data_IF_055668847522
#
_entry.id   IF_055668847522
#
_cell.length_a   1.000
_cell.length_b   1.000
_cell.length_c   1.000
_cell.angle_alpha   90.00
_cell.angle_beta   90.00
_cell.angle_gamma   90.00
#
_symmetry.space_group_name_H-M   'P 1'
#
loop_
_entity.id
_entity.type
_entity.pdbx_description
1 polymer ?
#
# COMPACT_ATOMS: atom_id res chain seq x y z
N UNK A 1 36.92 103.38 -11.32
CA UNK A 1 37.63 103.41 -9.39
C UNK A 1 37.51 101.88 -9.34
N UNK A 2 38.70 100.69 -9.72
CA UNK A 2 38.63 99.80 -8.77
C UNK A 2 37.82 99.16 -7.38
N UNK A 3 37.59 98.73 -7.41
CA UNK A 3 37.37 97.31 -5.82
C UNK A 3 36.67 96.06 -6.29
N UNK A 4 37.27 95.21 -6.51
CA UNK A 4 36.85 93.78 -5.82
C UNK A 4 35.88 93.49 -5.06
N UNK A 5 35.40 91.76 -5.31
CA UNK A 5 35.02 91.46 -3.90
C UNK A 5 34.27 89.83 -4.69
N UNK A 6 35.28 89.08 -4.15
CA UNK A 6 34.85 87.33 -4.95
C UNK A 6 33.77 86.90 -3.31
N UNK A 7 33.10 85.77 -3.98
CA UNK A 7 33.11 84.55 -3.15
C UNK A 7 31.45 83.66 -3.88
N UNK A 8 31.62 82.52 -4.45
CA UNK A 8 31.48 81.18 -4.71
C UNK A 8 30.53 80.62 -3.17
N UNK A 9 29.74 79.58 -3.90
CA UNK A 9 29.20 78.18 -3.56
C UNK A 9 28.49 77.66 -4.80
N UNK A 10 29.33 76.53 -3.81
CA UNK A 10 29.45 75.19 -4.62
C UNK A 10 28.48 74.36 -3.97
N UNK A 11 27.81 73.03 -4.59
CA UNK A 11 26.38 72.80 -4.24
C UNK A 11 27.56 71.29 -4.47
N UNK A 12 26.95 70.69 -3.14
CA UNK A 12 27.75 69.07 -3.45
C UNK A 12 26.56 67.72 -3.95
N UNK A 13 27.10 67.83 -5.34
CA UNK A 13 26.25 66.50 -5.57
C UNK A 13 26.60 65.16 -5.21
N UNK A 14 25.35 64.78 -4.52
CA UNK A 14 25.29 62.98 -4.32
C UNK A 14 25.38 61.89 -4.96
N UNK A 15 26.20 61.58 -4.44
CA UNK A 15 26.96 59.78 -5.15
C UNK A 15 25.66 58.72 -4.85
N UNK A 16 25.30 58.17 -6.00
CA UNK A 16 24.47 57.29 -5.55
C UNK A 16 25.44 56.24 -5.89
N UNK A 17 25.62 54.88 -4.57
CA UNK A 17 26.21 53.50 -4.92
C UNK A 17 25.76 52.83 -5.89
N UNK A 18 26.26 52.47 -6.59
CA UNK A 18 26.17 51.44 -7.36
C UNK A 18 26.05 49.65 -6.28
N UNK A 19 24.77 49.31 -6.76
CA UNK A 19 24.68 47.88 -6.01
C UNK A 19 25.56 46.76 -7.00
N UNK A 20 26.83 47.02 -6.95
CA UNK A 20 28.08 45.87 -7.36
C UNK A 20 27.58 44.38 -6.90
N UNK A 21 26.49 43.67 -7.22
CA UNK A 21 26.23 42.45 -7.27
C UNK A 21 27.21 41.62 -7.39
N UNK A 22 28.08 40.90 -6.72
CA UNK A 22 29.14 40.15 -7.33
C UNK A 22 28.97 39.06 -8.06
N UNK A 23 29.17 38.66 -8.83
CA UNK A 23 28.50 37.33 -9.99
C UNK A 23 28.76 35.92 -9.34
N UNK A 24 29.75 36.33 -8.35
CA UNK A 24 29.96 34.57 -7.61
C UNK A 24 29.06 34.36 -6.64
N UNK A 25 28.30 35.53 -5.91
CA UNK A 25 27.47 35.31 -4.97
C UNK A 25 25.50 34.90 -5.98
N UNK A 26 25.64 34.94 -7.10
CA UNK A 26 24.85 34.39 -8.27
C UNK A 26 25.24 33.41 -8.29
N UNK A 27 26.33 32.94 -8.76
CA UNK A 27 26.64 31.63 -8.69
C UNK A 27 26.53 30.30 -7.56
N UNK A 28 26.65 31.00 -6.70
CA UNK A 28 26.16 30.29 -5.10
C UNK A 28 24.91 30.12 -5.21
N UNK A 29 23.93 31.06 -5.34
CA UNK A 29 23.07 30.88 -5.06
C UNK A 29 22.03 30.26 -6.02
N UNK A 30 22.62 30.00 -7.56
CA UNK A 30 22.00 29.21 -8.58
C UNK A 30 22.32 27.56 -8.07
N UNK A 31 23.71 27.66 -7.39
CA UNK A 31 24.06 25.75 -6.68
C UNK A 31 23.27 25.40 -6.17
N UNK A 32 22.38 26.40 -5.00
CA UNK A 32 21.91 26.14 -3.83
C UNK A 32 20.12 25.88 -4.45
N UNK A 33 19.76 26.29 -5.41
CA UNK A 33 18.47 26.26 -5.92
C UNK A 33 18.82 24.71 -6.99
N UNK A 34 19.38 24.16 -7.62
CA UNK A 34 19.57 22.75 -7.73
C UNK A 34 19.47 21.79 -7.15
N UNK A 35 19.72 21.73 -6.04
CA UNK A 35 19.24 21.01 -4.90
C UNK A 35 18.08 20.80 -4.28
N UNK A 36 16.98 20.90 -4.97
CA UNK A 36 15.77 20.42 -4.67
C UNK A 36 15.39 19.47 -5.78
N UNK A 37 15.86 18.78 -4.79
CA UNK A 37 15.61 17.46 -4.76
C UNK A 37 14.52 16.54 -5.36
N UNK A 38 13.94 15.84 -6.66
CA UNK A 38 12.85 15.30 -6.99
C UNK A 38 11.99 14.78 -6.22
N UNK A 39 10.99 15.41 -5.42
CA UNK A 39 10.26 14.59 -4.52
C UNK A 39 9.64 13.63 -5.37
N UNK A 40 9.96 12.08 -5.84
CA UNK A 40 8.57 11.33 -6.49
C UNK A 40 7.46 11.69 -5.54
N UNK A 41 6.62 12.09 -6.37
CA UNK A 41 5.31 12.48 -6.07
C UNK A 41 4.55 10.89 -6.11
N UNK A 42 4.11 11.09 -4.56
CA UNK A 42 3.23 10.30 -3.42
C UNK A 42 1.88 9.95 -4.31
N UNK A 43 1.81 9.16 -5.04
CA UNK A 43 0.27 8.86 -5.12
C UNK A 43 -0.77 8.61 -3.80
N UNK A 44 -1.57 8.96 -3.20
CA UNK A 44 -2.48 9.03 -1.79
C UNK A 44 -3.93 8.45 -2.17
N UNK A 45 -4.20 7.29 -1.93
CA UNK A 45 -5.85 7.06 -2.53
C UNK A 45 -6.68 6.96 -0.61
N UNK A 46 -7.80 7.37 -0.55
CA UNK A 46 -8.67 6.58 0.26
C UNK A 46 -9.86 5.79 0.17
N UNK A 47 -9.91 4.87 0.72
CA UNK A 47 -11.74 4.31 0.57
C UNK A 47 -11.99 4.10 1.85
N UNK A 48 -13.37 4.30 2.01
CA UNK A 48 -14.42 4.24 3.53
C UNK A 48 -15.37 3.30 2.92
N UNK A 49 -15.66 2.04 3.96
CA UNK A 49 -16.98 1.48 4.08
C UNK A 49 -18.38 2.40 3.51
N UNK A 50 -19.11 1.59 3.51
CA UNK A 50 -20.73 2.52 3.64
C UNK A 50 -21.09 2.97 4.29
N UNK A 51 -20.76 2.70 5.95
CA UNK A 51 -21.09 3.47 7.14
C UNK A 51 -19.87 4.39 8.05
N UNK A 52 -18.90 4.16 6.63
CA UNK A 52 -17.40 5.32 7.01
C UNK A 52 -16.71 4.83 8.43
N UNK A 53 -17.07 3.92 9.00
CA UNK A 53 -16.12 3.36 10.42
C UNK A 53 -15.27 2.71 9.95
N UNK A 54 -14.88 1.87 9.05
CA UNK A 54 -13.79 0.91 7.86
C UNK A 54 -12.60 2.15 6.96
N UNK A 55 -11.57 2.49 7.25
CA UNK A 55 -11.01 3.65 6.32
C UNK A 55 -10.00 2.87 5.78
N UNK A 56 -9.93 2.53 4.77
CA UNK A 56 -8.61 2.18 3.87
C UNK A 56 -7.84 3.04 3.03
N UNK A 57 -6.44 3.36 3.73
CA UNK A 57 -5.67 4.69 3.07
C UNK A 57 -4.22 3.80 2.49
N UNK A 58 -4.41 3.90 0.69
CA UNK A 58 -3.27 3.28 -0.04
C UNK A 58 -2.10 4.40 -0.32
N UNK A 59 -0.98 4.09 -0.49
CA UNK A 59 0.20 4.95 -0.90
C UNK A 59 0.72 4.17 -1.83
N UNK A 60 0.94 4.83 -3.02
CA UNK A 60 1.78 4.12 -4.21
C UNK A 60 2.82 5.05 -4.41
N UNK A 61 4.28 4.46 -3.91
CA UNK A 61 5.29 4.72 -3.84
C UNK A 61 6.18 3.87 -4.54
N UNK A 62 7.65 4.08 -3.66
CA UNK A 62 8.62 2.46 -3.66
C UNK A 62 7.78 1.05 -4.05
N UNK A 63 6.50 1.15 -3.21
CA UNK A 63 5.96 -0.02 -3.46
C UNK A 63 4.18 0.71 -2.61
N UNK A 64 3.31 -0.38 -3.49
CA UNK A 64 1.58 -0.39 -2.74
C UNK A 64 1.85 -0.62 -1.52
N UNK A 65 1.35 0.55 -0.88
CA UNK A 65 1.26 0.79 1.20
C UNK A 65 -0.27 0.74 1.01
N UNK A 66 -0.83 -0.15 2.17
CA UNK A 66 -2.15 0.09 2.63
C UNK A 66 -2.17 0.16 4.64
N UNK A 67 -2.79 1.00 4.66
CA UNK A 67 -3.29 0.96 6.41
C UNK A 67 -4.61 0.85 6.31
N UNK A 68 -5.17 -0.22 7.27
CA UNK A 68 -6.89 -0.04 8.01
C UNK A 68 -6.86 0.23 8.83
N UNK A 69 -7.93 1.57 9.12
CA UNK A 69 -8.01 1.99 10.46
C UNK A 69 -10.14 1.93 10.65
N UNK A 70 -10.12 1.31 11.71
CA UNK A 70 -11.65 1.44 12.39
C UNK A 70 -11.96 2.59 12.89
N UNK A 71 -12.89 3.44 13.08
CA UNK A 71 -13.04 4.56 14.03
C UNK A 71 -11.77 5.29 14.20
N UNK A 72 -11.16 5.19 13.30
CA UNK A 72 -10.09 5.89 13.47
C UNK A 72 -8.42 5.32 14.28
N UNK A 73 -8.72 4.61 14.30
CA UNK A 73 -8.14 3.56 14.97
C UNK A 73 -6.75 2.23 14.62
N UNK A 74 -5.73 2.71 14.12
CA UNK A 74 -5.13 1.90 13.16
C UNK A 74 -5.33 0.23 13.32
N UNK A 75 -5.49 -0.34 12.92
CA UNK A 75 -5.72 -2.34 12.34
C UNK A 75 -4.20 -2.42 12.36
N UNK A 76 -3.78 -2.16 10.81
CA UNK A 76 -2.84 -2.82 9.82
C UNK A 76 -2.54 -1.12 9.49
N UNK A 77 -0.93 -1.11 9.41
CA UNK A 77 -0.25 -0.09 9.19
C UNK A 77 1.07 -0.60 8.48
N UNK A 78 0.71 0.43 7.24
CA UNK A 78 2.62 0.20 6.13
C UNK A 78 2.42 -1.41 5.79
N UNK A 79 1.25 -1.65 6.26
CA UNK A 79 1.12 -3.04 5.08
C UNK A 79 1.17 -2.80 3.59
N UNK A 80 2.17 -4.12 2.88
CA UNK A 80 2.24 -4.02 1.85
C UNK A 80 1.99 -5.63 0.88
N UNK A 81 2.07 -5.81 -0.52
CA UNK A 81 2.08 -6.62 -1.61
C UNK A 81 2.98 -6.88 -2.71
N UNK A 82 3.39 -8.08 -3.07
CA UNK A 82 3.98 -7.91 -4.87
C UNK A 82 3.64 -9.08 -4.91
N UNK A 83 3.66 -9.41 -6.21
CA UNK A 83 3.78 -10.30 -6.94
C UNK A 83 4.95 -10.50 -7.99
N UNK A 84 6.09 -11.86 -7.73
CA UNK A 84 6.89 -12.12 -9.15
C UNK A 84 5.89 -12.89 -10.38
N UNK A 85 5.60 -12.53 -11.01
CA UNK A 85 5.06 -12.89 -12.50
C UNK A 85 6.23 -12.47 -13.77
N UNK A 86 6.21 -14.32 -13.73
CA UNK A 86 7.62 -14.17 -15.63
C UNK A 86 8.70 -13.52 -14.74
N UNK A 87 9.36 -13.60 -13.36
CA UNK A 87 10.71 -12.44 -13.03
C UNK A 87 10.28 -11.46 -13.55
N UNK A 88 8.80 -10.74 -13.41
CA UNK A 88 8.66 -9.10 -13.61
C UNK A 88 7.69 -9.06 -12.08
N UNK A 89 8.46 -7.97 -11.24
CA UNK A 89 7.90 -7.69 -9.58
C UNK A 89 6.39 -6.50 -10.03
N UNK A 90 5.61 -7.63 -9.48
CA UNK A 90 4.03 -6.17 -9.66
C UNK A 90 4.18 -6.00 -8.18
N UNK A 91 3.45 -4.70 -8.06
CA UNK A 91 3.45 -3.47 -6.63
C UNK A 91 4.83 -3.30 -6.59
N UNK A 92 5.71 -3.36 -7.07
CA UNK A 92 6.98 -2.39 -6.87
C UNK A 92 6.93 -2.01 -7.92
N UNK A 93 7.54 -0.18 -7.30
CA UNK A 93 7.78 1.13 -8.15
C UNK A 93 6.26 1.20 -8.55
N UNK A 94 5.33 1.28 -7.97
CA UNK A 94 4.08 1.23 -9.09
C UNK A 94 3.63 2.72 -9.66
N UNK A 95 3.51 2.77 -10.78
CA UNK A 95 3.03 3.42 -11.48
C UNK A 95 1.56 3.88 -11.88
N UNK A 96 0.78 4.12 -11.18
CA UNK A 96 -0.97 4.51 -11.38
C UNK A 96 -1.40 5.43 -12.58
N UNK A 97 -2.06 4.86 -13.74
CA UNK A 97 -2.30 5.23 -14.31
C UNK A 97 -4.12 5.82 -14.36
N UNK A 98 -4.64 5.14 -13.76
CA UNK A 98 -6.14 5.39 -13.48
C UNK A 98 -6.42 4.70 -12.17
N UNK A 99 -7.35 5.96 -11.70
CA UNK A 99 -7.96 5.05 -10.01
C UNK A 99 -9.84 5.66 -10.24
N UNK A 100 -10.28 4.58 -10.34
CA UNK A 100 -11.58 4.20 -10.39
C UNK A 100 -12.05 3.41 -9.09
N UNK A 101 -13.48 4.38 -8.74
CA UNK A 101 -14.28 4.27 -7.53
C UNK A 101 -15.50 3.84 -8.05
N UNK A 102 -16.35 2.82 -7.21
CA UNK A 102 -17.66 2.58 -7.32
C UNK A 102 -18.15 2.01 -6.13
N UNK A 103 -19.48 2.08 -6.21
CA UNK A 103 -20.21 1.75 -5.11
C UNK A 103 -21.03 0.07 -5.20
N UNK A 104 -21.33 -0.68 -4.71
CA UNK A 104 -22.43 -1.72 -5.12
C UNK A 104 -22.83 -2.06 -3.48
N UNK A 105 -24.33 -2.22 -3.68
CA UNK A 105 -25.52 -2.98 -3.10
C UNK A 105 -26.44 -3.78 -3.76
N UNK A 106 -26.17 -4.95 -3.70
CA UNK A 106 -26.98 -6.17 -4.29
C UNK A 106 -27.02 -6.75 -3.32
N UNK A 107 -28.24 -7.61 -3.56
CA UNK A 107 -28.77 -9.28 -2.81
C UNK A 107 -28.33 -10.20 -3.46
N UNK A 108 -27.23 -11.16 -3.09
CA UNK A 108 -27.05 -12.32 -4.36
C UNK A 108 -27.79 -13.57 -2.79
N UNK A 109 -28.37 -14.31 -4.01
CA UNK A 109 -28.97 -15.54 -3.39
C UNK A 109 -28.32 -16.49 -3.99
N UNK A 110 -27.79 -17.52 -3.14
CA UNK A 110 -26.93 -18.11 -3.22
C UNK A 110 -27.69 -20.09 -4.44
N UNK A 111 -27.29 -20.35 -5.23
CA UNK A 111 -28.31 -21.67 -5.55
C UNK A 111 -28.26 -22.55 -4.33
N UNK A 112 -26.67 -22.73 -3.92
CA UNK A 112 -26.94 -23.74 -3.05
C UNK A 112 -26.70 -23.11 -1.89
N UNK A 113 -27.41 -23.12 -0.98
CA UNK A 113 -27.69 -21.99 0.81
C UNK A 113 -27.03 -22.93 1.33
N UNK A 114 -25.84 -21.67 1.91
CA UNK A 114 -25.17 -22.79 3.11
C UNK A 114 -25.89 -21.76 4.94
N UNK A 115 -25.00 -20.79 5.45
CA UNK A 115 -25.60 -20.44 6.27
C UNK A 115 -27.06 -19.92 6.05
N UNK A 116 -26.85 -18.84 4.95
CA UNK A 116 -27.56 -17.96 4.60
C UNK A 116 -28.57 -18.36 3.22
N UNK A 117 -29.63 -17.43 3.10
CA UNK A 117 -30.57 -17.91 1.87
C UNK A 117 -30.36 -16.52 1.04
N UNK A 118 -29.81 -15.05 1.47
CA UNK A 118 -29.88 -13.97 1.15
C UNK A 118 -28.54 -13.40 1.69
N UNK A 119 -27.81 -12.91 0.59
CA UNK A 119 -26.52 -11.59 0.97
C UNK A 119 -26.36 -10.74 0.92
N UNK A 120 -26.24 -9.56 1.42
CA UNK A 120 -26.21 -8.46 1.10
C UNK A 120 -24.92 -8.21 0.83
N UNK A 121 -24.69 -7.88 -0.52
CA UNK A 121 -23.20 -7.51 -1.07
C UNK A 121 -23.10 -5.74 -1.29
N UNK A 122 -22.61 -5.02 -0.24
CA UNK A 122 -22.57 -4.05 0.02
C UNK A 122 -21.66 -3.20 0.56
N UNK A 123 -20.46 -2.45 -0.64
CA UNK A 123 -19.18 -1.92 -0.08
C UNK A 123 -18.89 -0.91 -1.26
N UNK A 124 -17.96 -0.27 -1.11
CA UNK A 124 -17.17 0.21 -1.81
C UNK A 124 -15.98 0.23 -1.96
N UNK A 125 -15.42 0.27 -3.76
CA UNK A 125 -14.25 -0.18 -4.21
C UNK A 125 -13.59 1.00 -5.11
N UNK A 126 -11.90 1.07 -4.83
CA UNK A 126 -11.67 1.41 -5.41
C UNK A 126 -10.54 0.76 -6.49
N UNK A 127 -10.58 0.73 -7.33
CA UNK A 127 -9.14 0.26 -8.52
C UNK A 127 -8.73 0.57 -9.17
N UNK A 128 -7.50 0.57 -8.35
CA UNK A 128 -6.11 1.32 -9.21
C UNK A 128 -5.79 0.11 -10.16
N UNK A 129 -5.59 1.42 -11.57
CA UNK A 129 -4.98 0.20 -12.75
C UNK A 129 -3.27 0.99 -13.14
N UNK A 130 -2.47 0.20 -12.99
CA UNK A 130 -1.18 0.36 -13.22
C UNK A 130 -0.46 0.36 -14.87
N UNK A 131 0.45 1.16 -15.17
CA UNK A 131 0.74 1.36 -16.21
C UNK A 131 1.91 -0.42 -16.96
N UNK A 132 1.97 -1.26 -15.55
CA UNK A 132 2.46 -3.07 -15.88
C UNK A 132 1.80 -3.64 -16.67
N UNK A 133 0.47 -3.28 -16.77
CA UNK A 133 -0.63 -4.16 -17.49
C UNK A 133 -1.18 -4.95 -16.16
N UNK A 134 -1.17 -4.72 -15.21
CA UNK A 134 -2.11 -4.99 -14.07
C UNK A 134 -3.58 -3.84 -13.33
N UNK A 135 -3.99 -4.11 -12.25
CA UNK A 135 -4.67 -3.76 -11.36
C UNK A 135 -4.95 -3.97 -9.82
N UNK A 136 -4.91 -3.28 -9.24
CA UNK A 136 -5.47 -3.84 -7.89
C UNK A 136 -6.67 -2.97 -7.48
N UNK A 137 -7.71 -3.91 -6.78
CA UNK A 137 -9.02 -3.62 -6.83
C UNK A 137 -9.30 -3.86 -4.90
N UNK A 138 -9.44 -2.97 -4.42
CA UNK A 138 -9.90 -2.49 -2.81
C UNK A 138 -11.12 -2.21 -2.43
N UNK A 139 -12.19 -3.30 -1.84
CA UNK A 139 -13.02 -3.02 -1.36
C UNK A 139 -13.24 -3.24 -0.22
N UNK A 140 -13.81 -1.96 0.48
CA UNK A 140 -14.40 -1.60 2.04
C UNK A 140 -16.02 -2.14 1.97
N UNK A 141 -15.73 -2.84 3.05
CA UNK A 141 -17.32 -3.58 3.64
C UNK A 141 -17.62 -2.36 5.01
N UNK A 142 -18.95 -2.96 5.46
CA UNK A 142 -19.06 -2.37 6.89
C UNK A 142 -17.97 -3.42 7.88
N UNK A 143 -18.29 -4.56 7.70
CA UNK A 143 -17.10 -5.81 8.71
C UNK A 143 -15.70 -5.82 8.35
N UNK A 144 -15.58 -5.92 6.97
CA UNK A 144 -13.96 -5.65 6.63
C UNK A 144 -13.49 -4.70 5.66
N UNK A 145 -12.09 -5.41 4.91
CA UNK A 145 -11.80 -5.00 3.59
C UNK A 145 -11.16 -6.35 2.64
N UNK A 146 -10.64 -6.09 1.48
CA UNK A 146 -10.66 -6.87 0.73
C UNK A 146 -9.60 -6.68 -0.66
N UNK A 147 -8.53 -7.23 -0.68
CA UNK A 147 -8.14 -6.65 -2.18
C UNK A 147 -8.28 -8.06 -3.21
N UNK A 148 -7.15 -7.59 -4.12
CA UNK A 148 -7.09 -8.54 -5.26
C UNK A 148 -6.35 -7.87 -6.73
N UNK A 149 -5.25 -8.52 -6.86
CA UNK A 149 -4.64 -8.48 -7.96
C UNK A 149 -5.19 -8.92 -9.04
N UNK A 150 -5.36 -7.98 -9.90
CA UNK A 150 -6.07 -8.66 -11.81
C UNK A 150 -4.49 -7.76 -12.36
N UNK A 151 -4.70 -9.48 -13.30
CA UNK A 151 -3.48 -9.21 -14.56
C UNK A 151 -4.36 -9.17 -15.39
N UNK A 152 -3.42 -8.32 -16.43
CA UNK A 152 -4.18 -8.36 -18.07
C UNK A 152 -3.47 -8.26 -19.20
N UNK A 153 -2.75 -9.28 -18.67
CA UNK A 153 -1.61 -9.89 -19.51
C UNK A 153 -1.81 -10.23 -21.21
N UNK A 154 -1.07 -10.07 -22.27
CA UNK A 154 -1.51 -10.68 -23.42
C UNK A 154 -1.54 -12.05 -23.73
N UNK A 155 -0.34 -12.62 -22.88
CA UNK A 155 -0.14 -14.31 -22.37
C UNK A 155 -1.30 -14.76 -21.92
N UNK A 156 -1.45 -16.27 -22.70
CA UNK A 156 -2.30 -16.94 -22.40
C UNK A 156 -2.14 -17.88 -20.83
N UNK A 157 -0.50 -18.30 -20.39
CA UNK A 157 -0.54 -18.53 -19.45
C UNK A 157 0.51 -17.49 -19.03
N UNK A 158 0.86 -17.86 -17.67
CA UNK A 158 1.75 -17.06 -16.97
C UNK A 158 2.44 -17.81 -15.69
N UNK A 159 3.80 -17.51 -15.40
CA UNK A 159 4.10 -18.25 -13.70
C UNK A 159 4.38 -17.17 -12.77
N UNK A 160 3.59 -17.33 -11.54
CA UNK A 160 3.73 -16.86 -10.63
C UNK A 160 5.14 -17.58 -9.60
N UNK A 161 6.18 -16.96 -10.04
CA UNK A 161 7.37 -17.41 -8.80
C UNK A 161 7.31 -16.96 -7.44
N UNK A 162 6.38 -15.85 -6.96
CA UNK A 162 6.74 -15.70 -6.00
C UNK A 162 5.67 -14.25 -5.51
N UNK A 163 4.70 -14.66 -4.22
CA UNK A 163 4.15 -14.04 -3.78
C UNK A 163 4.50 -13.16 -1.97
N UNK A 164 3.82 -11.90 -2.16
CA UNK A 164 4.46 -11.40 -0.49
C UNK A 164 3.55 -10.67 0.00
N UNK A 165 3.15 -10.84 0.98
CA UNK A 165 2.32 -10.21 1.81
C UNK A 165 2.29 -10.16 2.92
N UNK A 166 2.47 -8.88 3.42
CA UNK A 166 2.88 -8.06 4.80
C UNK A 166 2.02 -7.61 5.46
N UNK A 167 1.39 -8.33 6.08
CA UNK A 167 0.34 -7.65 7.14
C UNK A 167 0.98 -7.38 8.34
N UNK A 168 1.05 -5.77 8.80
CA UNK A 168 1.85 -5.22 9.67
C UNK A 168 0.60 -4.51 10.71
N UNK A 169 0.50 -5.21 12.01
CA UNK A 169 0.18 -4.69 12.97
C UNK A 169 0.79 -3.79 13.91
N UNK A 170 -0.07 -2.45 14.31
CA UNK A 170 0.68 -1.41 15.17
C UNK A 170 1.00 -2.05 16.53
N UNK A 171 0.86 -3.19 17.24
CA UNK A 171 0.78 -3.65 18.62
C UNK A 171 0.93 -5.51 18.45
N UNK A 172 1.85 -5.59 19.59
CA UNK A 172 1.47 -6.84 19.69
C UNK A 172 0.54 -7.40 20.20
N UNK A 173 -0.28 -8.20 19.53
CA UNK A 173 -1.48 -8.35 19.69
C UNK A 173 -1.35 -9.75 20.02
N UNK A 174 -2.77 -10.25 20.83
CA UNK A 174 -2.77 -11.98 20.55
C UNK A 174 -3.45 -12.25 19.32
N UNK A 175 -2.54 -13.03 18.93
CA UNK A 175 -3.13 -14.06 17.68
C UNK A 175 -3.33 -15.29 17.76
N UNK A 176 -4.49 -16.17 17.19
CA UNK A 176 -4.88 -17.55 17.22
C UNK A 176 -4.31 -18.34 15.65
N UNK A 177 -3.40 -18.47 16.09
CA UNK A 177 -2.45 -19.13 15.08
C UNK A 177 -2.77 -20.56 14.28
N UNK A 178 -3.22 -20.59 13.48
CA UNK A 178 -3.33 -22.44 13.76
C UNK A 178 -1.72 -22.89 13.08
N UNK A 179 -1.06 -22.93 13.51
CA UNK A 179 0.36 -22.86 13.15
C UNK A 179 0.32 -24.61 12.37
N UNK A 180 1.05 -24.67 11.29
CA UNK A 180 1.01 -25.68 10.65
C UNK A 180 3.36 -26.04 10.40
N UNK A 181 2.98 -26.99 10.14
CA UNK A 181 4.57 -28.00 10.34
C UNK A 181 5.41 -27.72 8.75
N UNK A 182 3.70 -27.99 7.53
CA UNK A 182 4.77 -28.11 6.27
C UNK A 182 3.47 -27.85 5.35
N UNK A 183 3.77 -27.14 4.59
CA UNK A 183 2.74 -27.29 3.41
C UNK A 183 1.85 -28.50 2.67
N UNK A 184 2.51 -30.07 3.53
CA UNK A 184 1.61 -31.22 3.43
C UNK A 184 0.53 -31.25 4.45
N UNK A 185 -0.14 -30.75 4.16
CA UNK A 185 -1.11 -30.43 5.68
C UNK A 185 -2.72 -30.91 5.45
N UNK A 186 -3.28 -31.62 6.85
CA UNK A 186 -4.83 -32.03 6.65
C UNK A 186 -5.43 -30.34 7.09
N UNK A 187 -4.62 -29.46 7.83
CA UNK A 187 -5.20 -28.20 8.37
C UNK A 187 -6.32 -28.27 9.26
N UNK A 188 -5.85 -29.64 9.94
CA UNK A 188 -6.70 -30.31 11.15
C UNK A 188 -5.88 -28.99 12.41
N UNK A 189 -5.57 -27.77 12.40
CA UNK A 189 -4.81 -27.35 13.74
C UNK A 189 -5.75 -26.74 14.94
N UNK A 190 -4.74 -26.62 16.25
CA UNK A 190 -5.31 -25.90 17.14
C UNK A 190 -4.97 -24.19 17.51
N UNK A 191 -6.07 -23.43 17.52
CA UNK A 191 -6.17 -22.66 17.34
C UNK A 191 -5.70 -21.61 19.12
N UNK A 192 -4.62 -22.03 19.24
CA UNK A 192 -4.06 -21.79 20.67
C UNK A 192 -3.63 -20.06 20.56
N UNK A 193 -3.90 -19.31 21.49
CA UNK A 193 -3.73 -17.97 22.17
C UNK A 193 -2.20 -17.67 21.70
N UNK A 194 -1.44 -17.05 21.31
CA UNK A 194 -0.13 -16.31 21.48
C UNK A 194 0.44 -14.91 20.93
N UNK A 195 1.26 -14.20 21.43
CA UNK A 195 1.62 -13.24 21.29
C UNK A 195 1.90 -12.57 19.42
N UNK A 196 1.93 -11.99 18.90
CA UNK A 196 2.02 -11.89 17.17
C UNK A 196 3.81 -11.80 17.31
N UNK A 197 4.41 -11.60 18.49
CA UNK A 197 5.86 -11.67 18.51
C UNK A 197 6.33 -12.97 18.86
N UNK A 198 5.66 -13.81 19.06
CA UNK A 198 5.95 -15.39 19.93
C UNK A 198 5.47 -16.23 18.52
N UNK A 199 5.25 -15.85 17.60
CA UNK A 199 5.02 -16.84 16.42
C UNK A 199 6.68 -16.78 15.85
N UNK A 200 7.22 -18.41 15.09
CA UNK A 200 8.72 -17.57 14.99
C UNK A 200 9.35 -17.70 13.53
N UNK A 201 9.81 -16.77 13.04
CA UNK A 201 10.46 -16.97 11.70
C UNK A 201 10.36 -18.22 11.01
N UNK A 202 9.52 -18.50 9.36
CA UNK A 202 9.35 -19.08 8.60
C UNK A 202 8.38 -20.25 9.43
N UNK A 203 7.66 -20.05 10.53
CA UNK A 203 6.15 -20.48 10.76
C UNK A 203 5.23 -20.47 9.46
N UNK A 204 4.20 -21.19 9.79
CA UNK A 204 3.65 -21.47 8.72
C UNK A 204 2.05 -21.28 9.28
N UNK A 205 0.84 -20.87 8.84
CA UNK A 205 -0.19 -21.60 9.28
C UNK A 205 -0.93 -21.31 8.03
N UNK A 206 -1.92 -21.94 8.17
CA UNK A 206 -3.32 -21.99 7.59
C UNK A 206 -4.33 -20.88 7.50
N UNK A 207 -5.26 -20.35 6.89
CA UNK A 207 -6.19 -19.10 6.81
C UNK A 207 -7.20 -20.08 7.11
N UNK A 208 -8.46 -19.77 7.86
CA UNK A 208 -8.29 -18.02 8.23
C UNK A 208 -7.65 -18.21 10.13
N UNK A 209 -6.52 -16.67 10.14
CA UNK A 209 -6.32 -16.51 11.21
C UNK A 209 -6.79 -15.76 12.03
N UNK A 210 -6.53 -15.73 13.82
CA UNK A 210 -7.46 -14.43 13.92
C UNK A 210 -6.67 -13.92 15.08
N UNK A 211 -6.98 -12.45 14.49
CA UNK A 211 -6.26 -11.28 15.87
C UNK A 211 -7.03 -10.43 16.55
N UNK A 212 -6.48 -10.71 17.83
CA UNK A 212 -7.82 -9.73 18.83
C UNK A 212 -6.76 -8.48 18.67
N UNK A 213 -6.93 -7.52 18.49
CA UNK A 213 -6.87 -5.98 18.66
C UNK A 213 -7.43 -4.98 19.33
N UNK A 214 -7.24 -5.99 20.89
CA UNK A 214 -8.15 -4.65 21.81
C UNK A 214 -9.64 -4.92 21.83
N UNK A 215 -10.14 -6.11 21.71
CA UNK A 215 -11.61 -6.45 21.71
C UNK A 215 -12.29 -6.36 20.24
N UNK A 216 -11.56 -5.80 18.88
CA UNK A 216 -11.53 -5.90 17.79
C UNK A 216 -10.90 -7.16 17.28
N UNK A 217 -11.65 -7.98 16.49
CA UNK A 217 -11.26 -9.26 15.65
C UNK A 217 -11.20 -9.52 14.49
N UNK A 218 -9.69 -9.26 14.32
CA UNK A 218 -9.34 -9.33 12.46
C UNK A 218 -9.39 -10.52 12.29
N UNK A 219 -10.18 -11.02 11.20
CA UNK A 219 -10.22 -12.76 10.51
C UNK A 219 -9.58 -11.89 9.37
N UNK A 220 -8.16 -13.09 9.18
CA UNK A 220 -7.29 -13.08 7.71
C UNK A 220 -7.63 -14.24 7.05
N UNK A 221 -7.79 -14.23 5.94
CA UNK A 221 -8.94 -14.63 4.86
C UNK A 221 -8.43 -14.75 3.44
N UNK A 222 -8.89 -16.02 2.58
CA UNK A 222 -8.99 -15.62 1.26
C UNK A 222 -9.92 -16.29 0.83
N UNK A 223 -10.70 -16.01 -0.34
CA UNK A 223 -11.69 -16.37 -1.19
C UNK A 223 -11.81 -16.76 -2.45
N UNK A 224 -12.30 -17.01 -3.39
CA UNK A 224 -11.88 -17.18 -4.67
C UNK A 224 -10.77 -18.28 -5.61
N UNK A 225 -10.73 -18.91 -4.17
CA UNK A 225 -8.78 -19.73 -4.75
C UNK A 225 -9.66 -20.51 -5.91
N UNK A 226 -9.36 -20.35 -7.10
CA UNK A 226 -9.63 -21.75 -8.19
C UNK A 226 -8.10 -21.19 -9.19
N UNK A 227 -7.91 -22.44 -9.43
CA UNK A 227 -6.45 -22.54 -9.79
C UNK A 227 -5.06 -21.31 -9.65
N UNK A 228 -5.30 -22.10 -8.43
CA UNK A 228 -4.43 -20.59 -7.92
C UNK A 228 -3.60 -21.51 -6.55
N UNK A 229 -2.22 -21.79 -5.95
CA UNK A 229 -2.17 -22.01 -4.69
C UNK A 229 -2.27 -21.30 -3.80
N UNK A 230 -3.06 -22.21 -2.43
CA UNK A 230 -3.86 -21.22 -1.58
C UNK A 230 -2.67 -20.80 -0.64
N UNK A 231 -3.15 -19.73 0.22
CA UNK A 231 -2.10 -18.72 0.67
C UNK A 231 -1.80 -19.20 2.52
N UNK A 232 -0.79 -19.66 2.53
CA UNK A 232 -0.32 -19.94 3.73
C UNK A 232 -0.05 -18.46 4.53
N UNK A 233 -0.40 -17.97 5.62
CA UNK A 233 0.42 -17.04 6.30
C UNK A 233 2.21 -17.07 7.41
N UNK A 234 3.58 -17.02 6.26
CA UNK A 234 4.34 -16.94 6.56
C UNK A 234 4.54 -15.69 8.11
N UNK A 235 4.76 -15.78 9.47
CA UNK A 235 5.79 -14.36 9.80
C UNK A 235 6.99 -13.88 8.71
N UNK A 236 6.96 -12.59 8.60
CA UNK A 236 7.79 -11.87 8.29
C UNK A 236 8.94 -11.50 8.98
N UNK A 237 9.93 -12.63 9.37
CA UNK A 237 11.18 -11.89 9.42
C UNK A 237 12.17 -12.50 8.32
N UNK A 238 13.07 -11.49 6.96
CA UNK A 238 13.66 -12.05 5.87
C UNK A 238 14.15 -13.71 6.06
N UNK A 239 14.39 -14.55 4.84
CA UNK A 239 13.46 -13.91 3.43
C UNK A 239 12.61 -14.61 3.31
N UNK A 240 11.90 -14.39 2.18
CA UNK A 240 10.56 -14.29 1.67
C UNK A 240 10.71 -16.07 1.83
N UNK A 241 9.84 -16.73 1.39
CA UNK A 241 8.97 -18.21 1.17
C UNK A 241 8.39 -17.55 -0.23
N UNK A 242 9.11 -18.18 -0.96
CA UNK A 242 8.72 -18.14 -2.83
C UNK A 242 7.65 -19.21 -2.58
N UNK A 243 6.37 -19.00 -3.09
CA UNK A 243 5.85 -19.83 -3.27
C UNK A 243 5.86 -21.01 -4.89
N UNK A 244 6.61 -21.14 -5.25
CA UNK A 244 6.79 -21.46 -6.52
C UNK A 244 5.30 -22.71 -6.99
N UNK A 245 4.51 -22.31 -7.23
CA UNK A 245 2.85 -23.10 -8.17
C UNK A 245 3.37 -22.81 -9.40
N UNK A 246 3.25 -24.46 -9.78
CA UNK A 246 3.22 -24.40 -11.51
C UNK A 246 2.17 -25.01 -11.65
N UNK A 247 0.94 -23.70 -12.57
CA UNK A 247 -0.36 -24.14 -12.98
C UNK A 247 -0.13 -25.21 -14.03
N UNK A 248 -0.12 -26.49 -13.80
CA UNK A 248 -0.39 -27.51 -14.67
C UNK A 248 -1.69 -28.16 -15.28
N UNK A 249 -2.08 -27.62 -16.45
CA UNK A 249 -3.09 -27.96 -16.68
C UNK A 249 -2.77 -29.85 -17.50
N UNK A 250 -3.83 -30.46 -17.30
CA UNK A 250 -3.67 -31.93 -17.49
C UNK A 250 -4.99 -31.46 -18.62
N UNK A 251 -5.07 -32.44 -19.64
CA UNK A 251 -5.85 -31.98 -21.11
C UNK A 251 -7.04 -31.73 -21.15
#
# INVERSE_FOLDING_TARGET
MKTSITSDKTYPCEKRKSCELSCKNVLLLMLSLSLCGIAAAQSSYELRSPDNRIQVKIRAAEKIQYDVLLGGRTLLENSTFSLDVEHKALGLQPKVVEAKERANDEVIKPTVRQKFAQIRDNYKELRLTMDGGYSVAFRAYNEGVAYRVETGFALQQVKVYGEQDNWNFPSNFVVYYPQEDSFFSHNERKYLPQFLTGIGPGSLATLPAVVDARGTKIAIAESDVEDYPHREWPRCGFPAVSIEGEAGGRP
#
